data_IF_857549394525
#
_entry.id   IF_857549394525
#
_cell.length_a   1.000
_cell.length_b   1.000
_cell.length_c   1.000
_cell.angle_alpha   90.00
_cell.angle_beta   90.00
_cell.angle_gamma   90.00
#
_symmetry.space_group_name_H-M   'P 1'
#
loop_
_entity.id
_entity.type
_entity.pdbx_description
1 polymer ?
#
# COMPACT_ATOMS: atom_id res chain seq x y z
N UNK A 1 1.80 -39.15 23.15
CA UNK A 1 1.88 -38.91 21.29
C UNK A 1 3.15 -38.31 21.43
N UNK A 2 3.62 -39.20 19.93
CA UNK A 2 4.86 -38.55 18.99
C UNK A 2 4.76 -37.99 18.08
N UNK A 3 5.46 -37.03 18.14
CA UNK A 3 5.44 -35.77 17.26
C UNK A 3 6.14 -36.15 16.35
N UNK A 4 6.21 -36.79 15.13
CA UNK A 4 6.67 -36.97 13.75
C UNK A 4 6.84 -35.64 13.03
N UNK A 5 8.66 -35.61 13.02
CA UNK A 5 9.25 -34.23 12.30
C UNK A 5 9.31 -34.74 10.70
N UNK A 6 8.75 -35.96 10.39
CA UNK A 6 8.82 -36.27 8.85
C UNK A 6 7.42 -35.89 8.07
N UNK A 7 6.46 -36.07 8.89
CA UNK A 7 5.24 -35.16 8.57
C UNK A 7 5.01 -33.87 8.44
N UNK A 8 6.18 -32.97 9.12
CA UNK A 8 6.46 -31.60 9.56
C UNK A 8 6.09 -30.67 8.15
N UNK A 9 4.83 -30.59 7.01
CA UNK A 9 5.32 -29.82 6.19
C UNK A 9 5.40 -28.00 6.50
N UNK A 10 6.52 -27.56 6.80
CA UNK A 10 6.54 -26.03 6.28
C UNK A 10 5.55 -25.31 5.96
N UNK A 11 4.57 -24.34 6.15
CA UNK A 11 4.15 -23.32 5.37
C UNK A 11 4.40 -23.13 4.81
N UNK A 12 3.61 -23.10 3.22
CA UNK A 12 4.24 -21.79 2.01
C UNK A 12 4.97 -20.55 2.69
N UNK A 13 5.91 -20.60 2.05
CA UNK A 13 6.09 -18.63 1.88
C UNK A 13 4.97 -17.90 1.66
N UNK A 14 4.55 -17.54 2.77
CA UNK A 14 3.39 -16.62 2.09
C UNK A 14 3.84 -15.52 1.26
N UNK A 15 3.48 -15.54 -0.28
CA UNK A 15 3.82 -14.46 -0.99
C UNK A 15 3.99 -12.75 -0.48
N UNK A 16 5.36 -12.57 -0.54
CA UNK A 16 5.59 -11.37 -0.33
C UNK A 16 4.31 -10.21 -0.47
N UNK A 17 3.69 -10.29 0.15
CA UNK A 17 2.81 -8.90 0.18
C UNK A 17 3.27 -7.30 1.16
N UNK A 18 3.59 -6.88 0.01
CA UNK A 18 4.01 -5.29 0.46
C UNK A 18 3.06 -4.46 1.12
N UNK A 19 2.70 -5.08 2.24
CA UNK A 19 1.82 -4.12 3.60
C UNK A 19 2.80 -4.04 4.66
N UNK A 20 2.50 -3.44 5.71
CA UNK A 20 3.45 -3.24 6.60
C UNK A 20 2.91 -3.97 7.94
N UNK A 21 1.70 -5.04 7.42
CA UNK A 21 1.24 -5.39 8.53
C UNK A 21 1.39 -7.35 7.79
N UNK A 22 1.83 -7.62 8.63
CA UNK A 22 2.67 -9.22 8.46
C UNK A 22 1.29 -10.46 8.57
N UNK A 23 0.65 -9.76 9.78
CA UNK A 23 -0.51 -11.06 9.95
C UNK A 23 -1.66 -10.77 9.58
N UNK A 24 -2.14 -11.58 8.98
CA UNK A 24 -4.04 -12.02 8.25
C UNK A 24 -5.03 -11.26 9.06
N UNK A 25 -4.59 -11.20 10.79
CA UNK A 25 -5.54 -10.41 11.91
C UNK A 25 -5.24 -8.48 11.29
N UNK A 26 -4.15 -8.08 11.47
CA UNK A 26 -3.68 -6.81 10.98
C UNK A 26 -4.25 -6.44 9.95
N UNK A 27 -3.79 -6.97 8.57
CA UNK A 27 -4.11 -6.36 7.14
C UNK A 27 -5.75 -6.39 7.44
N UNK A 28 -6.87 -7.09 8.31
CA UNK A 28 -8.14 -7.86 7.87
C UNK A 28 -8.48 -6.18 8.73
N UNK A 29 -7.78 -5.72 9.89
CA UNK A 29 -8.24 -4.27 10.68
C UNK A 29 -7.93 -3.20 9.95
N UNK A 30 -6.03 -3.35 9.44
CA UNK A 30 -6.18 -2.14 8.12
C UNK A 30 -7.63 -1.91 7.55
N UNK A 31 -7.93 -3.04 6.39
CA UNK A 31 -8.75 -2.38 5.31
C UNK A 31 -9.83 -2.07 5.82
N UNK A 32 -10.44 -2.61 7.40
CA UNK A 32 -11.14 -1.79 7.77
C UNK A 32 -11.22 -0.63 8.40
N UNK A 33 -10.18 -0.41 9.03
CA UNK A 33 -9.92 0.80 9.19
C UNK A 33 -10.14 1.98 8.07
N UNK A 34 -8.84 1.81 7.18
CA UNK A 34 -10.03 2.49 5.94
C UNK A 34 -11.09 2.71 5.10
N UNK A 35 -11.72 1.30 5.29
CA UNK A 35 -13.31 1.86 4.75
C UNK A 35 -14.02 2.53 5.87
N UNK A 36 -13.72 2.75 6.98
CA UNK A 36 -14.90 3.05 7.91
C UNK A 36 -14.18 5.03 8.14
N UNK A 37 -12.64 5.08 7.62
CA UNK A 37 -12.64 6.38 6.85
C UNK A 37 -13.23 7.08 5.94
N UNK A 38 -13.32 6.55 5.12
CA UNK A 38 -13.80 6.50 3.37
C UNK A 38 -15.56 6.80 4.21
N UNK A 39 -16.03 6.02 4.68
CA UNK A 39 -17.58 6.04 4.74
C UNK A 39 -18.12 7.47 5.69
N UNK A 40 -17.09 8.01 7.04
CA UNK A 40 -17.11 9.14 8.29
C UNK A 40 -16.89 10.15 6.98
N UNK A 41 -15.63 10.50 6.08
CA UNK A 41 -15.31 11.40 5.48
C UNK A 41 -16.84 11.65 4.67
N UNK A 42 -17.26 10.39 3.69
CA UNK A 42 -18.07 11.17 2.82
C UNK A 42 -19.34 11.68 3.55
N UNK A 43 -19.52 11.37 4.65
CA UNK A 43 -21.17 11.64 5.37
C UNK A 43 -20.31 13.24 6.06
N UNK A 44 -19.60 13.32 6.31
CA UNK A 44 -18.79 15.04 6.61
C UNK A 44 -19.13 15.61 5.03
N UNK A 45 -18.50 15.37 4.24
CA UNK A 45 -18.76 15.82 2.93
C UNK A 45 -20.16 16.28 2.46
N UNK A 46 -20.99 15.31 2.76
CA UNK A 46 -22.62 15.34 2.86
C UNK A 46 -23.11 16.09 3.42
N UNK A 47 -22.80 16.90 4.82
CA UNK A 47 -23.12 17.84 5.51
C UNK A 47 -23.86 17.51 6.73
N UNK A 48 -23.93 16.51 6.99
CA UNK A 48 -25.24 15.79 7.70
C UNK A 48 -24.26 15.90 9.16
N UNK A 49 -25.70 16.67 9.92
CA UNK A 49 -25.24 16.77 11.63
C UNK A 49 -24.66 15.09 12.47
N UNK A 50 -23.33 15.20 12.48
CA UNK A 50 -22.37 14.38 13.34
C UNK A 50 -22.53 14.54 14.59
N UNK A 51 -22.40 13.87 15.83
CA UNK A 51 -21.99 13.72 17.01
C UNK A 51 -20.47 13.20 16.88
N UNK A 52 -19.79 13.65 18.21
CA UNK A 52 -18.47 13.57 18.23
C UNK A 52 -17.59 11.96 18.09
N UNK A 53 -18.62 11.54 18.83
CA UNK A 53 -18.36 10.01 18.44
C UNK A 53 -18.78 9.27 17.13
N UNK A 54 -19.59 9.90 15.95
CA UNK A 54 -19.77 9.39 14.84
C UNK A 54 -18.56 10.10 13.13
N UNK A 55 -18.06 11.00 13.95
CA UNK A 55 -17.02 11.54 13.39
C UNK A 55 -15.28 10.62 13.69
N UNK A 56 -15.58 9.57 14.28
CA UNK A 56 -13.95 9.77 14.80
C UNK A 56 -14.16 8.04 14.68
N UNK A 57 -13.02 7.51 13.95
CA UNK A 57 -12.80 6.02 14.16
C UNK A 57 -12.33 5.39 15.90
N UNK A 58 -13.67 4.63 16.11
CA UNK A 58 -13.19 3.77 17.32
C UNK A 58 -12.43 3.04 17.56
N UNK A 59 -11.30 2.65 17.82
CA UNK A 59 -10.13 1.05 17.27
C UNK A 59 -11.51 -0.17 18.34
N UNK A 60 -12.31 0.20 19.30
CA UNK A 60 -13.03 -0.55 20.01
C UNK A 60 -14.05 -1.61 18.98
N UNK A 61 -15.08 -0.54 18.29
CA UNK A 61 -15.79 -0.60 17.01
C UNK A 61 -15.26 -1.22 16.01
N UNK A 62 -13.73 -1.06 16.31
CA UNK A 62 -13.32 -1.65 14.50
C UNK A 62 -12.86 -2.94 15.47
N UNK A 63 -11.86 -3.42 16.30
CA UNK A 63 -12.02 -4.71 16.66
C UNK A 63 -13.06 -5.93 16.47
N UNK A 64 -14.29 -5.26 17.50
CA UNK A 64 -15.32 -5.64 17.33
C UNK A 64 -15.82 -6.24 16.01
N UNK A 65 -16.43 -5.41 14.76
CA UNK A 65 -16.59 -5.75 13.66
C UNK A 65 -15.78 -6.66 12.98
N UNK A 66 -14.39 -6.30 13.10
CA UNK A 66 -13.25 -7.66 12.76
C UNK A 66 -13.60 -9.31 13.54
N UNK A 67 -14.48 -9.46 14.55
CA UNK A 67 -14.80 -10.48 15.21
C UNK A 67 -13.22 -10.48 15.99
N UNK A 68 -12.79 -9.39 16.85
CA UNK A 68 -11.08 -9.51 17.47
C UNK A 68 -11.46 -9.15 18.79
N UNK A 69 -10.92 -9.60 19.64
CA UNK A 69 -10.94 -9.08 21.22
C UNK A 69 -10.68 -7.51 20.72
N UNK A 70 -11.20 -6.27 21.80
CA UNK A 70 -10.70 -5.12 21.80
C UNK A 70 -9.47 -4.97 22.26
N UNK A 71 -8.79 -6.06 23.04
CA UNK A 71 -7.62 -6.00 23.66
C UNK A 71 -6.47 -6.27 22.55
N UNK A 72 -6.71 -6.81 21.60
CA UNK A 72 -6.04 -7.03 19.99
C UNK A 72 -5.37 -5.25 19.33
N UNK A 73 -6.20 -4.36 19.88
CA UNK A 73 -6.03 -3.16 18.88
C UNK A 73 -5.87 -2.08 20.07
N UNK A 74 -4.49 -2.46 20.83
CA UNK A 74 -3.92 -1.29 21.52
C UNK A 74 -2.61 -0.97 21.51
N UNK A 75 -2.12 0.42 21.97
CA UNK A 75 -0.98 0.79 21.11
C UNK A 75 0.25 0.35 22.11
N UNK A 76 -0.10 -0.36 23.00
CA UNK A 76 0.93 -1.96 23.05
C UNK A 76 1.32 -3.03 21.92
N UNK A 77 0.02 -3.32 21.35
CA UNK A 77 -0.05 -4.93 20.94
C UNK A 77 -0.15 -4.27 19.19
N UNK A 78 -0.24 -3.30 18.95
CA UNK A 78 -0.82 -3.15 17.44
C UNK A 78 -0.30 -1.33 17.40
N UNK A 79 0.66 -1.21 17.79
CA UNK A 79 1.43 0.44 18.09
C UNK A 79 1.29 1.18 16.20
N UNK A 80 1.23 0.58 15.06
CA UNK A 80 1.37 1.22 13.74
C UNK A 80 -0.48 1.18 13.63
N UNK A 81 -1.16 0.37 14.02
CA UNK A 81 -2.68 0.60 13.27
C UNK A 81 -3.35 1.33 14.29
N UNK A 82 -2.39 1.52 15.92
CA UNK A 82 -3.45 2.76 16.45
C UNK A 82 -2.92 4.54 16.34
N UNK A 83 -1.61 4.69 15.76
CA UNK A 83 -0.93 5.76 15.46
C UNK A 83 -1.71 5.65 13.92
N UNK A 84 -1.85 4.84 13.50
CA UNK A 84 -3.13 5.17 11.91
C UNK A 84 -4.26 5.70 12.41
N UNK A 85 -5.15 5.22 13.20
CA UNK A 85 -6.19 5.84 13.64
C UNK A 85 -6.32 7.04 14.20
N UNK A 86 -5.26 7.34 15.00
CA UNK A 86 -5.33 8.70 15.48
C UNK A 86 -5.01 10.06 14.38
N UNK A 87 -3.74 9.38 13.32
CA UNK A 87 -3.49 10.03 12.36
C UNK A 87 -4.74 10.87 11.14
N UNK A 88 -5.92 9.61 11.51
CA UNK A 88 -7.08 9.46 10.17
C UNK A 88 -8.21 10.58 11.20
N UNK A 89 -8.08 10.18 12.36
CA UNK A 89 -9.07 11.12 12.96
C UNK A 89 -8.51 12.24 13.60
N UNK A 90 -7.47 13.06 13.09
CA UNK A 90 -7.17 14.25 12.86
C UNK A 90 -7.67 14.59 11.65
N UNK A 91 -7.23 13.82 10.84
CA UNK A 91 -7.67 14.44 8.97
C UNK A 91 -9.05 14.20 9.23
N UNK A 92 -9.86 13.57 9.77
CA UNK A 92 -11.13 13.63 10.06
C UNK A 92 -11.95 14.95 10.67
N UNK A 93 -11.01 15.45 11.88
CA UNK A 93 -11.66 16.34 12.59
C UNK A 93 -11.29 17.77 11.84
N UNK A 94 -10.06 17.56 11.12
CA UNK A 94 -9.88 18.87 9.94
C UNK A 94 -11.28 19.38 8.73
N UNK A 95 -11.36 18.08 8.29
CA UNK A 95 -12.21 17.74 7.29
C UNK A 95 -13.99 18.53 7.95
N UNK A 96 -13.84 18.30 8.70
CA UNK A 96 -15.12 18.58 9.54
C UNK A 96 -15.18 19.86 9.68
N UNK A 97 -14.11 20.71 10.87
CA UNK A 97 -13.68 22.30 10.82
C UNK A 97 -13.69 23.25 9.46
N UNK A 98 -13.54 22.63 8.63
CA UNK A 98 -13.39 23.01 7.31
C UNK A 98 -14.97 23.27 6.75
N UNK A 99 -15.22 22.30 6.53
CA UNK A 99 -16.89 22.03 5.99
C UNK A 99 -17.91 22.67 6.79
N UNK A 100 -17.64 22.49 8.11
CA UNK A 100 -18.70 23.36 9.11
C UNK A 100 -18.44 24.70 9.15
N UNK A 101 -16.95 25.63 8.87
CA UNK A 101 -16.89 26.96 8.88
C UNK A 101 -17.12 27.51 7.52
N UNK A 102 -17.30 26.85 6.33
CA UNK A 102 -18.11 26.93 5.06
C UNK A 102 -19.95 27.20 5.00
N UNK A 103 -20.63 26.80 6.56
CA UNK A 103 -21.78 27.44 6.82
C UNK A 103 -21.83 28.81 7.44
N UNK A 104 -20.83 29.85 7.32
CA UNK A 104 -20.89 30.86 8.03
C UNK A 104 -22.32 31.45 7.86
N UNK A 105 -22.52 32.57 8.65
CA UNK A 105 -24.02 32.63 8.55
C UNK A 105 -24.04 33.88 7.63
N UNK A 106 -25.01 33.42 6.38
CA UNK A 106 -25.23 34.00 5.64
C UNK A 106 -25.83 36.13 6.42
N UNK A 107 -24.55 36.72 6.42
CA UNK A 107 -25.52 38.27 6.45
C UNK A 107 -23.91 39.00 7.74
N UNK A 108 -23.82 37.80 8.62
CA UNK A 108 -22.19 38.61 9.23
C UNK A 108 -21.62 39.16 8.88
N UNK A 109 -20.26 39.55 9.12
CA UNK A 109 -18.68 40.06 8.83
C UNK A 109 -18.73 39.20 9.26
N UNK A 110 -17.37 38.13 9.06
CA UNK A 110 -16.40 37.63 10.11
C UNK A 110 -15.63 38.73 11.29
N UNK A 111 -14.99 38.36 12.05
CA UNK A 111 -14.33 39.10 13.15
C UNK A 111 -13.34 38.79 12.88
N UNK A 112 -12.06 40.29 12.51
CA UNK A 112 -10.80 39.89 12.77
C UNK A 112 -10.29 38.25 13.56
N UNK A 113 -10.67 38.11 14.65
CA UNK A 113 -10.36 36.62 14.92
C UNK A 113 -10.55 35.54 13.84
N UNK A 114 -11.93 35.77 13.82
CA UNK A 114 -12.19 34.19 13.05
C UNK A 114 -11.92 34.13 11.12
N UNK A 115 -11.38 35.36 10.92
CA UNK A 115 -10.85 35.33 9.99
C UNK A 115 -9.24 34.78 9.62
N UNK A 116 -8.37 35.13 11.28
CA UNK A 116 -7.56 34.42 11.26
C UNK A 116 -7.10 32.72 11.47
N UNK A 117 -8.34 32.84 12.12
CA UNK A 117 -8.18 31.17 12.46
C UNK A 117 -8.67 30.33 11.00
N UNK A 118 -9.58 30.63 10.36
CA UNK A 118 -10.19 30.53 8.56
C UNK A 118 -8.45 30.59 7.82
N UNK A 119 -7.77 31.62 8.03
CA UNK A 119 -6.25 31.65 7.33
C UNK A 119 -5.53 30.88 7.58
N UNK A 120 -5.67 30.63 9.12
CA UNK A 120 -4.84 29.39 9.29
C UNK A 120 -4.76 28.07 8.86
N UNK A 121 -6.34 28.12 9.07
CA UNK A 121 -6.68 26.62 8.58
C UNK A 121 -6.46 26.46 6.58
N UNK A 122 -7.23 27.70 6.34
CA UNK A 122 -6.96 26.98 4.40
C UNK A 122 -5.66 27.37 4.29
N UNK A 123 -4.32 27.59 4.93
CA UNK A 123 -2.85 27.60 4.39
C UNK A 123 -2.59 26.54 4.76
N UNK A 124 -3.24 25.39 6.23
CA UNK A 124 -2.63 23.92 6.29
C UNK A 124 -2.90 23.21 5.52
N UNK A 125 -4.42 23.45 4.67
CA UNK A 125 -5.21 22.49 3.96
C UNK A 125 -4.54 23.08 2.51
N UNK A 126 -3.84 23.67 2.31
CA UNK A 126 -3.07 24.28 0.55
C UNK A 126 -1.96 23.30 1.16
N UNK A 127 -1.03 23.38 2.24
CA UNK A 127 0.29 22.57 2.49
C UNK A 127 0.00 21.17 2.09
N UNK A 128 -1.29 20.67 2.94
CA UNK A 128 -1.91 19.26 2.55
C UNK A 128 -1.97 19.16 1.11
N UNK A 129 -2.65 19.77 0.48
CA UNK A 129 -2.97 19.31 -1.31
C UNK A 129 -1.44 19.68 -1.73
N UNK A 130 -0.38 20.83 -1.26
CA UNK A 130 0.30 20.67 -2.29
C UNK A 130 1.05 19.40 -2.03
N UNK A 131 1.18 18.92 -0.57
CA UNK A 131 2.12 17.42 -0.28
C UNK A 131 1.48 16.44 -0.85
N UNK A 132 0.08 16.30 -1.10
CA UNK A 132 -0.68 15.26 -1.52
C UNK A 132 -0.60 15.11 -3.73
N UNK A 133 -0.19 16.37 -4.05
CA UNK A 133 0.39 16.33 -5.19
C UNK A 133 1.26 16.24 -5.57
N UNK A 134 2.46 16.03 -5.12
CA UNK A 134 3.86 15.82 -4.95
C UNK A 134 3.60 14.52 -5.00
N UNK A 135 3.25 13.99 -3.64
CA UNK A 135 3.41 12.55 -3.93
C UNK A 135 2.80 11.75 -4.86
N UNK A 136 1.89 12.09 -5.30
CA UNK A 136 1.02 12.00 -6.64
C UNK A 136 1.67 11.88 -7.74
N UNK A 137 2.84 13.04 -7.80
CA UNK A 137 3.66 13.28 -8.78
C UNK A 137 4.98 11.94 -8.62
N UNK A 138 5.28 12.13 -7.63
CA UNK A 138 6.60 11.47 -7.26
C UNK A 138 6.23 9.30 -7.82
N UNK A 139 4.59 9.43 -7.12
CA UNK A 139 4.13 8.02 -7.88
C UNK A 139 4.19 7.74 -8.87
N UNK A 140 4.10 8.54 -9.84
CA UNK A 140 3.58 8.53 -11.26
C UNK A 140 4.96 8.33 -12.21
N UNK A 141 6.05 8.81 -11.20
CA UNK A 141 7.48 8.94 -11.80
C UNK A 141 8.54 7.66 -11.89
N UNK A 142 7.68 7.04 -10.26
CA UNK A 142 8.14 5.99 -9.75
C UNK A 142 7.55 4.68 -10.40
N UNK A 143 6.48 4.75 -10.88
CA UNK A 143 5.77 3.90 -11.72
C UNK A 143 6.21 3.93 -13.34
N UNK A 144 6.61 4.75 -14.03
CA UNK A 144 6.98 5.39 -15.00
C UNK A 144 8.15 4.20 -15.16
N UNK A 145 9.14 4.95 -14.29
CA UNK A 145 10.75 4.26 -14.33
C UNK A 145 10.87 2.46 -13.95
N UNK A 146 9.28 2.01 -13.60
CA UNK A 146 9.69 0.59 -13.39
C UNK A 146 9.54 -0.03 -14.55
N UNK A 147 8.14 0.88 -15.08
CA UNK A 147 7.50 0.30 -16.48
C UNK A 147 8.87 0.01 -17.90
N UNK A 148 9.86 0.94 -17.40
CA UNK A 148 10.69 1.11 -18.60
C UNK A 148 12.00 0.51 -18.18
N UNK A 149 12.36 0.15 -16.97
CA UNK A 149 13.14 -1.15 -16.50
C UNK A 149 13.04 -2.22 -16.84
N UNK A 150 11.50 -2.49 -16.52
CA UNK A 150 10.79 -3.97 -16.97
C UNK A 150 11.06 -3.93 -18.60
N UNK A 151 10.73 -3.08 -19.58
CA UNK A 151 10.82 -3.14 -20.74
C UNK A 151 12.79 -3.72 -21.50
N UNK A 152 13.58 -3.01 -20.41
CA UNK A 152 14.76 -3.04 -20.59
C UNK A 152 15.31 -4.88 -20.06
N UNK A 153 14.79 -4.91 -19.11
CA UNK A 153 14.90 -6.31 -18.31
C UNK A 153 14.62 -6.91 -19.66
N UNK A 154 12.72 -7.19 -20.23
CA UNK A 154 12.51 -8.37 -20.87
C UNK A 154 13.55 -7.92 -22.78
N UNK A 155 13.85 -7.13 -23.48
CA UNK A 155 14.66 -6.63 -24.14
C UNK A 155 15.86 -7.67 -23.71
N UNK A 156 16.86 -7.06 -22.65
CA UNK A 156 17.81 -8.38 -22.59
C UNK A 156 17.64 -9.60 -21.92
N UNK A 157 16.53 -10.19 -21.46
CA UNK A 157 16.05 -11.81 -21.36
C UNK A 157 16.04 -12.37 -22.80
N UNK A 158 15.70 -11.56 -23.92
CA UNK A 158 14.88 -12.36 -25.18
C UNK A 158 16.46 -12.01 -26.13
N UNK A 159 17.43 -10.80 -25.77
CA UNK A 159 18.78 -11.03 -26.46
C UNK A 159 19.64 -12.39 -26.28
N UNK A 160 19.69 -12.34 -24.51
CA UNK A 160 20.58 -13.64 -23.62
C UNK A 160 20.02 -14.94 -24.25
N UNK A 161 18.57 -15.02 -24.41
CA UNK A 161 17.86 -16.30 -25.08
C UNK A 161 18.19 -16.69 -26.30
N UNK A 162 17.84 -15.48 -27.34
CA UNK A 162 18.53 -16.07 -28.90
C UNK A 162 20.39 -16.19 -28.85
N UNK A 163 21.18 -16.14 -27.72
CA UNK A 163 22.85 -15.92 -27.90
C UNK A 163 22.50 -17.46 -26.86
N UNK A 164 21.98 -17.89 -25.87
CA UNK A 164 22.13 -19.24 -25.96
C UNK A 164 21.22 -20.23 -27.01
N UNK A 165 20.57 -19.82 -27.37
CA UNK A 165 19.87 -20.80 -28.95
C UNK A 165 21.26 -21.28 -29.95
N UNK A 166 22.25 -19.49 -29.92
CA UNK A 166 23.06 -19.63 -31.00
C UNK A 166 24.72 -20.80 -30.84
N UNK A 167 24.84 -20.53 -29.25
CA UNK A 167 26.30 -21.09 -28.40
C UNK A 167 25.05 -22.75 -28.46
N UNK A 168 24.29 -22.80 -28.35
CA UNK A 168 24.38 -24.45 -28.10
C UNK A 168 23.81 -24.86 -29.28
N UNK A 169 23.75 -24.52 -30.51
CA UNK A 169 23.72 -25.13 -31.88
C UNK A 169 25.16 -24.66 -32.75
N UNK A 170 25.86 -24.15 -31.92
CA UNK A 170 27.77 -23.81 -32.20
C UNK A 170 28.18 -25.10 -31.41
N UNK A 171 27.40 -25.70 -30.28
CA UNK A 171 27.74 -26.85 -29.35
C UNK A 171 27.23 -28.41 -29.99
N UNK A 172 26.45 -28.14 -30.75
CA UNK A 172 26.11 -29.42 -31.22
C UNK A 172 26.44 -30.14 -32.29
N UNK A 173 26.96 -28.69 -32.95
CA UNK A 173 27.63 -28.58 -34.38
C UNK A 173 29.38 -29.36 -34.36
N UNK A 174 30.09 -28.99 -33.18
CA UNK A 174 30.95 -28.87 -32.71
C UNK A 174 31.17 -30.42 -32.20
N UNK A 175 29.93 -31.02 -31.51
CA UNK A 175 29.89 -32.12 -30.76
C UNK A 175 29.82 -33.29 -32.13
N UNK A 176 29.13 -32.97 -33.37
CA UNK A 176 28.90 -33.90 -34.56
C UNK A 176 30.48 -33.79 -34.94
N UNK A 177 30.96 -33.23 -35.50
CA UNK A 177 32.37 -32.97 -36.26
C UNK A 177 33.97 -34.04 -35.03
N UNK A 178 33.17 -33.80 -34.08
CA UNK A 178 34.05 -34.62 -33.06
C UNK A 178 33.72 -36.07 -33.07
N UNK A 179 32.57 -36.53 -33.58
CA UNK A 179 32.04 -37.54 -33.92
C UNK A 179 32.84 -38.01 -34.87
N UNK A 180 32.50 -37.28 -35.94
CA UNK A 180 33.08 -37.29 -37.25
C UNK A 180 34.09 -38.00 -37.09
N UNK A 181 35.32 -36.85 -36.71
CA UNK A 181 36.69 -37.21 -36.77
C UNK A 181 37.64 -38.62 -36.07
N UNK A 182 36.80 -38.79 -35.32
CA UNK A 182 37.00 -40.22 -33.91
C UNK A 182 36.13 -41.60 -34.85
N UNK A 183 35.27 -41.42 -35.57
CA UNK A 183 35.11 -42.39 -36.42
C UNK A 183 35.86 -42.48 -37.70
N UNK A 184 36.36 -41.24 -38.43
CA UNK A 184 37.39 -41.64 -39.41
C UNK A 184 38.77 -41.79 -38.89
N UNK A 185 39.38 -41.64 -37.73
CA UNK A 185 40.35 -42.07 -37.05
C UNK A 185 40.25 -43.54 -36.68
N UNK A 186 39.34 -44.62 -36.31
CA UNK A 186 39.06 -45.57 -36.30
C UNK A 186 38.41 -46.68 -37.14
N UNK A 187 38.49 -45.47 -38.54
CA UNK A 187 38.24 -46.57 -39.46
C UNK A 187 39.82 -47.20 -40.34
N UNK A 188 39.80 -48.72 -39.85
CA UNK A 188 40.81 -50.07 -40.11
C UNK A 188 40.78 -49.38 -41.44
#
# INVERSE_FOLDING_TARGET
MKFDLDNFKKPAPTADTTSPYQTSVAQKLHAKILKEYQQISLVILKRSVLTTKERQIVARQIALSCGVSPSTLTPRRQPGLVALIDTLNDDLELQWKSTSAKKSHSGRKNTKKELMEENTLLKTENERLSNLQLAGAMTAAIESMLTEEARLQASTIRQLKSEISRLNKVIDNQAELQQRMLYNINKP
#
